data_IF_452015619091
#
_entry.id   IF_452015619091
#
_cell.length_a   1.000
_cell.length_b   1.000
_cell.length_c   1.000
_cell.angle_alpha   90.00
_cell.angle_beta   90.00
_cell.angle_gamma   90.00
#
_symmetry.space_group_name_H-M   'P 1'
#
loop_
_entity.id
_entity.type
_entity.pdbx_description
1 polymer ?
#
# COMPACT_ATOMS: atom_id res chain seq x y z
N UNK A 1 19.69 -2.21 0.04
CA UNK A 1 19.45 -3.62 0.07
C UNK A 1 17.57 -3.28 -0.29
N UNK A 2 16.96 -2.11 -0.54
CA UNK A 2 15.45 -2.70 -1.57
C UNK A 2 15.53 -2.67 -2.79
N UNK A 3 16.67 -2.78 -3.30
CA UNK A 3 16.26 -2.54 -4.99
C UNK A 3 16.38 -3.75 -5.77
N UNK A 4 16.17 -5.03 -4.43
CA UNK A 4 16.19 -6.37 -4.97
C UNK A 4 14.65 -7.16 -4.05
N UNK A 5 14.03 -6.66 -3.74
CA UNK A 5 13.26 -7.33 -2.33
C UNK A 5 11.84 -6.74 -2.41
N UNK A 6 11.11 -6.05 -3.88
CA UNK A 6 10.15 -5.09 -3.98
C UNK A 6 8.83 -6.52 -3.65
N UNK A 7 7.95 -6.74 -2.49
CA UNK A 7 6.74 -7.17 -2.70
C UNK A 7 5.65 -6.23 -2.34
N UNK A 8 4.35 -6.22 -2.86
CA UNK A 8 3.08 -6.09 -2.29
C UNK A 8 2.36 -6.95 -1.23
N UNK A 9 2.17 -6.10 -0.47
CA UNK A 9 1.17 -7.16 1.02
C UNK A 9 0.20 -6.84 0.91
N UNK A 10 -1.14 -7.44 0.99
CA UNK A 10 -2.23 -7.02 1.56
C UNK A 10 -2.22 -7.94 2.78
N UNK A 11 -2.66 -7.37 3.79
CA UNK A 11 -2.75 -8.03 5.24
C UNK A 11 -4.05 -7.51 5.92
N UNK A 12 -5.10 -8.51 6.35
CA UNK A 12 -6.06 -8.38 7.77
C UNK A 12 -5.97 -9.30 8.68
N UNK A 13 -6.91 -8.96 9.80
CA UNK A 13 -7.12 -9.22 10.94
C UNK A 13 -8.39 -9.48 11.06
N UNK A 14 -9.26 -10.56 11.26
CA UNK A 14 -10.73 -10.81 11.09
C UNK A 14 -10.81 -11.82 12.28
N UNK A 15 -12.44 -12.14 12.31
CA UNK A 15 -12.46 -13.29 13.35
C UNK A 15 -12.62 -14.66 12.16
N UNK A 16 -12.24 -15.33 13.21
CA UNK A 16 -11.49 -17.25 12.70
C UNK A 16 -12.90 -17.57 11.61
N UNK A 17 -14.20 -17.45 12.33
CA UNK A 17 -15.26 -17.73 11.55
C UNK A 17 -15.53 -17.31 10.21
N UNK A 18 -15.20 -15.83 10.00
CA UNK A 18 -15.10 -15.20 8.77
C UNK A 18 -13.75 -15.39 7.93
N UNK A 19 -12.72 -15.66 8.03
CA UNK A 19 -11.45 -15.52 7.47
C UNK A 19 -11.60 -16.18 5.81
N UNK A 20 -12.39 -16.97 5.80
CA UNK A 20 -12.46 -17.35 4.70
C UNK A 20 -13.82 -15.83 3.55
N UNK A 21 -14.77 -15.34 4.20
CA UNK A 21 -15.66 -14.42 3.54
C UNK A 21 -14.38 -13.28 3.18
N UNK A 22 -13.70 -13.15 4.49
CA UNK A 22 -12.83 -11.78 3.90
C UNK A 22 -11.72 -12.00 3.39
N UNK A 23 -11.05 -13.47 2.84
CA UNK A 23 -10.71 -13.60 1.58
C UNK A 23 -10.91 -13.38 0.25
N UNK A 24 -12.21 -13.82 0.33
CA UNK A 24 -13.19 -13.55 -0.86
C UNK A 24 -13.79 -11.79 -1.29
N UNK A 25 -13.66 -11.81 -0.16
CA UNK A 25 -13.97 -10.04 -0.36
C UNK A 25 -12.84 -9.08 -0.94
N UNK A 26 -11.71 -9.48 -0.23
CA UNK A 26 -10.00 -8.77 -0.49
C UNK A 26 -9.77 -9.61 -2.15
N UNK A 27 -10.04 -10.54 -2.45
CA UNK A 27 -9.56 -10.99 -3.72
C UNK A 27 -10.59 -10.50 -4.39
N UNK A 28 -11.93 -10.19 -4.73
CA UNK A 28 -12.80 -9.32 -5.24
C UNK A 28 -12.49 -7.94 -5.64
N UNK A 29 -12.28 -7.57 -4.36
CA UNK A 29 -11.86 -5.73 -4.73
C UNK A 29 -10.14 -5.90 -5.03
N UNK A 30 -9.07 -6.67 -4.92
CA UNK A 30 -8.02 -7.04 -5.45
C UNK A 30 -8.09 -7.03 -7.32
N UNK A 31 -8.95 -7.92 -7.53
CA UNK A 31 -9.35 -8.36 -8.81
C UNK A 31 -10.10 -7.15 -9.62
N UNK A 32 -11.11 -6.23 -9.02
CA UNK A 32 -11.48 -4.98 -9.60
C UNK A 32 -10.36 -3.72 -9.85
N UNK A 33 -9.41 -4.13 -9.03
CA UNK A 33 -8.33 -2.93 -8.72
C UNK A 33 -7.57 -3.45 -10.08
N UNK A 34 -7.57 -4.64 -9.94
CA UNK A 34 -6.51 -5.22 -11.72
C UNK A 34 -6.95 -5.17 -12.71
N UNK A 35 -8.54 -4.82 -13.27
CA UNK A 35 -9.13 -4.67 -14.58
C UNK A 35 -9.62 -3.28 -14.76
N UNK A 36 -10.06 -2.37 -13.20
CA UNK A 36 -10.96 -1.22 -13.79
C UNK A 36 -9.98 0.08 -13.52
N UNK A 37 -9.20 -0.43 -12.09
CA UNK A 37 -7.98 0.09 -11.71
C UNK A 37 -8.96 1.40 -10.85
N UNK A 38 -8.44 2.33 -9.86
CA UNK A 38 -8.89 3.41 -8.85
C UNK A 38 -10.01 3.80 -10.07
N UNK A 39 -11.23 5.02 -8.93
CA UNK A 39 -11.67 6.27 -9.89
C UNK A 39 -10.54 7.39 -9.49
N UNK A 40 -10.70 8.38 -10.26
CA UNK A 40 -10.35 10.01 -10.07
C UNK A 40 -10.34 10.14 -8.49
N UNK A 41 -11.83 10.68 -8.55
CA UNK A 41 -11.92 10.77 -6.78
C UNK A 41 -10.70 9.92 -5.55
N UNK A 42 -10.72 8.69 -5.87
CA UNK A 42 -10.13 7.76 -5.43
C UNK A 42 -8.60 8.74 -5.41
N UNK A 43 -8.04 8.34 -6.43
CA UNK A 43 -7.20 8.65 -6.47
C UNK A 43 -6.32 9.82 -5.81
N UNK A 44 -7.36 10.95 -6.28
CA UNK A 44 -7.30 12.88 -5.53
C UNK A 44 -7.43 12.30 -4.05
N UNK A 45 -8.24 11.77 -3.66
CA UNK A 45 -8.55 11.57 -2.16
C UNK A 45 -7.14 10.84 -1.61
N UNK A 46 -6.58 9.78 -2.13
CA UNK A 46 -5.15 9.24 -1.57
C UNK A 46 -3.93 10.28 -1.77
N UNK A 47 -3.92 10.80 -2.86
CA UNK A 47 -2.90 11.93 -3.19
C UNK A 47 -3.14 13.01 -2.16
N UNK A 48 -4.30 13.90 -1.46
CA UNK A 48 -4.26 14.58 -0.47
C UNK A 48 -4.37 13.88 0.75
N UNK A 49 -4.49 12.80 0.74
CA UNK A 49 -4.46 11.70 2.22
C UNK A 49 -2.41 11.76 2.63
N UNK A 50 -1.65 11.33 1.43
CA UNK A 50 -0.63 11.01 1.38
C UNK A 50 0.42 12.40 2.03
N UNK A 51 -0.19 13.56 1.30
CA UNK A 51 0.54 14.86 1.37
C UNK A 51 0.28 15.59 2.49
N UNK A 52 -1.07 15.57 3.32
CA UNK A 52 -1.13 16.08 4.55
C UNK A 52 -1.03 14.87 5.30
N UNK A 53 -0.90 13.79 5.63
CA UNK A 53 -0.83 13.08 6.91
C UNK A 53 1.08 12.85 7.02
N UNK A 54 2.10 13.86 5.47
CA UNK A 54 3.32 13.25 5.98
C UNK A 54 4.04 13.79 7.18
N UNK A 55 3.12 15.70 7.95
CA UNK A 55 3.85 16.25 8.20
C UNK A 55 3.44 15.56 10.14
N UNK A 56 2.32 14.96 10.06
CA UNK A 56 1.26 14.41 11.36
C UNK A 56 2.47 13.28 11.41
N UNK A 57 2.75 12.38 10.80
CA UNK A 57 3.11 10.90 10.83
C UNK A 57 4.98 11.44 11.10
N UNK A 58 5.34 12.26 10.95
CA UNK A 58 7.03 12.59 10.40
C UNK A 58 7.81 13.06 11.41
N UNK A 59 6.99 14.64 11.69
CA UNK A 59 7.31 15.76 11.96
C UNK A 59 6.68 16.31 13.23
N UNK A 60 5.84 15.24 13.63
CA UNK A 60 5.29 15.83 15.16
C UNK A 60 6.09 15.81 16.71
N UNK A 61 7.62 15.45 16.56
CA UNK A 61 8.19 15.19 17.75
C UNK A 61 9.79 15.52 17.17
N UNK A 62 10.65 16.15 18.38
CA UNK A 62 12.13 16.28 17.71
C UNK A 62 12.50 14.99 17.37
N UNK A 63 12.19 14.05 17.98
CA UNK A 63 12.92 12.76 17.75
C UNK A 63 12.08 11.83 16.03
N UNK A 64 11.03 12.48 15.76
CA UNK A 64 10.81 12.12 14.26
C UNK A 64 10.78 12.82 13.68
N UNK A 65 11.11 13.95 13.85
CA UNK A 65 12.26 14.81 12.76
C UNK A 65 13.42 14.32 12.54
N UNK A 66 14.20 13.70 13.70
CA UNK A 66 15.52 13.04 13.26
C UNK A 66 15.20 12.04 12.59
N UNK A 67 14.63 10.91 13.03
CA UNK A 67 14.41 9.43 12.16
C UNK A 67 14.59 10.11 10.93
N UNK A 68 13.39 11.11 10.30
CA UNK A 68 13.37 11.27 9.31
C UNK A 68 14.05 11.76 8.16
N UNK A 69 14.82 12.80 8.90
CA UNK A 69 16.21 13.58 8.29
C UNK A 69 17.22 12.48 8.00
N UNK A 70 17.76 11.31 9.19
CA UNK A 70 18.62 10.29 9.30
C UNK A 70 17.77 9.01 8.01
N UNK A 71 17.03 8.99 8.04
CA UNK A 71 16.06 8.34 6.67
C UNK A 71 16.43 8.79 5.22
N UNK A 72 16.27 10.43 4.96
CA UNK A 72 16.15 10.93 4.10
C UNK A 72 17.74 11.07 3.72
N UNK A 73 18.72 10.62 4.43
CA UNK A 73 20.44 10.87 4.57
C UNK A 73 20.71 9.48 3.76
N UNK A 74 20.07 8.60 4.47
CA UNK A 74 20.25 7.27 4.29
C UNK A 74 20.05 6.75 2.91
N UNK A 75 18.58 7.31 1.79
CA UNK A 75 18.55 6.97 0.80
C UNK A 75 18.69 8.09 -0.10
N UNK A 76 20.09 8.84 0.24
CA UNK A 76 20.35 9.68 -0.60
C UNK A 76 19.68 11.24 -1.30
N UNK A 77 18.55 11.25 -0.52
CA UNK A 77 17.05 11.96 -1.28
C UNK A 77 17.28 13.65 -1.66
N UNK A 78 18.28 13.83 -0.39
CA UNK A 78 18.81 15.41 0.02
C UNK A 78 17.82 15.89 0.58
N UNK A 79 18.35 17.18 1.12
CA UNK A 79 17.69 18.33 2.10
C UNK A 79 16.50 18.74 1.62
N UNK A 80 15.96 18.84 0.95
CA UNK A 80 14.66 19.30 -0.19
C UNK A 80 14.11 18.42 -0.36
N UNK A 81 13.91 17.19 -0.28
CA UNK A 81 12.94 15.99 -0.70
C UNK A 81 12.02 16.39 0.06
N UNK A 82 11.84 16.76 1.09
CA UNK A 82 10.06 17.02 1.70
C UNK A 82 9.59 18.07 1.24
N UNK A 83 10.08 19.02 0.42
CA UNK A 83 9.47 20.21 -0.06
C UNK A 83 8.98 19.48 -1.86
N UNK A 84 9.64 18.70 -2.76
CA UNK A 84 9.96 18.13 -3.96
C UNK A 84 8.34 17.23 -3.83
N UNK A 85 8.49 16.02 -3.12
CA UNK A 85 7.93 14.97 -2.63
C UNK A 85 6.13 15.19 -2.99
N UNK A 86 5.52 16.07 -2.59
CA UNK A 86 4.14 16.52 -3.15
C UNK A 86 4.31 16.69 -4.21
N UNK A 87 5.46 17.20 -5.11
CA UNK A 87 5.54 17.72 -6.58
C UNK A 87 4.97 16.06 -7.25
N UNK A 88 6.12 15.47 -6.58
CA UNK A 88 6.05 13.41 -7.09
C UNK A 88 5.28 13.20 -6.79
N UNK A 89 4.48 12.96 -6.23
CA UNK A 89 2.95 12.68 -5.56
C UNK A 89 1.74 13.15 -6.74
N UNK A 90 1.70 14.33 -6.81
CA UNK A 90 0.97 15.00 -7.66
C UNK A 90 1.05 14.79 -9.28
N UNK A 91 2.14 14.34 -9.03
CA UNK A 91 2.57 13.99 -10.89
C UNK A 91 2.24 12.91 -11.15
N UNK A 92 1.76 11.88 -10.27
CA UNK A 92 1.07 10.65 -10.42
C UNK A 92 0.17 10.38 -10.94
N UNK A 93 0.02 10.78 -12.50
CA UNK A 93 -1.39 9.94 -13.38
C UNK A 93 -2.33 9.25 -13.18
N UNK A 94 -3.81 9.11 -13.31
CA UNK A 94 -4.65 7.89 -13.26
C UNK A 94 -3.78 6.56 -14.21
N UNK A 95 -3.75 6.77 -15.49
CA UNK A 95 -3.19 5.84 -16.29
C UNK A 95 -2.14 5.48 -15.30
N UNK A 96 -0.87 6.10 -14.80
CA UNK A 96 0.53 5.48 -14.31
C UNK A 96 -0.04 3.99 -13.34
N UNK A 97 -1.62 5.09 -12.48
CA UNK A 97 -1.71 3.64 -11.39
C UNK A 97 -2.85 3.14 -11.64
N UNK A 98 -3.55 2.84 -12.86
CA UNK A 98 -4.36 1.68 -13.47
C UNK A 98 -3.13 0.65 -14.31
N UNK A 99 -1.86 1.33 -15.02
CA UNK A 99 -0.66 0.36 -15.15
C UNK A 99 -0.24 -0.32 -14.36
N UNK A 100 0.15 0.03 -12.97
CA UNK A 100 0.53 -0.43 -12.23
C UNK A 100 -0.32 -1.13 -11.64
N UNK A 101 -1.23 -0.85 -11.15
CA UNK A 101 -2.22 -1.99 -10.65
C UNK A 101 -2.27 -3.40 -11.57
N UNK A 102 -2.91 -3.10 -12.76
CA UNK A 102 -2.68 -4.32 -13.61
C UNK A 102 -2.14 -5.13 -13.48
N UNK A 103 -0.36 -4.48 -13.53
CA UNK A 103 1.01 -4.83 -13.84
C UNK A 103 0.95 -6.27 -11.84
N UNK A 104 1.02 -5.48 -11.32
CA UNK A 104 0.99 -5.40 -9.60
C UNK A 104 0.13 -6.79 -9.22
N UNK A 105 -1.09 -6.41 -9.60
CA UNK A 105 -2.33 -7.34 -9.17
C UNK A 105 -3.68 -8.19 -9.96
N UNK A 106 -2.79 -7.76 -11.03
CA UNK A 106 -3.12 -9.42 -12.19
C UNK A 106 -2.71 -10.75 -11.91
N UNK A 107 -1.37 -11.04 -10.90
CA UNK A 107 -0.98 -12.47 -10.86
C UNK A 107 -1.50 -13.03 -9.54
N UNK A 108 -1.80 -13.82 -9.20
CA UNK A 108 -2.17 -14.74 -8.38
C UNK A 108 -1.12 -14.53 -7.16
N UNK A 109 -1.57 -14.15 -6.10
CA UNK A 109 -0.92 -13.81 -4.77
C UNK A 109 -0.58 -15.16 -4.02
N UNK A 110 0.32 -14.94 -3.46
CA UNK A 110 1.25 -16.28 -2.29
C UNK A 110 0.03 -15.59 -1.28
N UNK A 111 -1.05 -16.76 -0.22
CA UNK A 111 -1.61 -16.21 0.65
C UNK A 111 -1.16 -17.17 1.70
N UNK A 112 -1.02 -16.67 3.02
CA UNK A 112 -0.86 -17.02 3.84
C UNK A 112 -1.93 -16.85 5.60
N UNK A 113 -2.17 -17.86 5.84
CA UNK A 113 -3.78 -17.63 6.65
C UNK A 113 -2.71 -17.89 8.58
N UNK A 114 -3.43 -17.06 9.27
CA UNK A 114 -2.35 -17.42 10.64
C UNK A 114 -3.86 -17.72 11.63
N UNK A 115 -4.18 -18.85 12.75
CA UNK A 115 -5.15 -18.64 13.61
C UNK A 115 -5.57 -20.24 13.53
N UNK A 116 -6.60 -20.48 14.06
CA UNK A 116 -7.48 -22.02 14.46
C UNK A 116 -7.67 -22.08 12.75
N UNK A 117 -7.68 -23.57 13.11
CA UNK A 117 -8.59 -24.47 11.84
C UNK A 117 -9.36 -24.15 11.79
N UNK A 118 -9.88 -23.64 9.84
CA UNK A 118 -11.02 -23.14 10.15
C UNK A 118 -12.01 -24.67 9.22
N UNK A 119 -13.05 -24.29 9.80
CA UNK A 119 -13.95 -25.62 9.86
C UNK A 119 -14.01 -25.79 9.01
N UNK A 120 -14.45 -26.60 8.18
CA UNK A 120 -14.85 -27.26 6.69
C UNK A 120 -13.74 -26.94 5.49
N UNK A 121 -12.59 -27.19 6.00
CA UNK A 121 -11.20 -27.19 4.76
C UNK A 121 -11.31 -28.87 4.60
N UNK A 122 -12.17 -29.66 4.28
CA UNK A 122 -11.84 -31.01 3.36
C UNK A 122 -10.60 -30.84 2.40
N UNK A 123 -10.04 -31.99 2.66
CA UNK A 123 -9.01 -32.18 1.68
C UNK A 123 -8.90 -31.97 0.27
N UNK A 124 -8.36 -31.48 -0.04
CA UNK A 124 -8.73 -30.97 -1.82
C UNK A 124 -7.25 -29.74 -1.81
#
# INVERSE_FOLDING_TARGET
>A
NQDHASALIVSTGTRSDRASETLGIIRDVVKRLAEEGPTEAELAATKKYMIGAYAINNLDSSSAIAATLVELQLDDLGIDYMQRRAGYINAVTLDQVKAAAKKLLSTEPTIMVIGPKLAGAGKG
#
